data_IF_699126787633
#
_entry.id   IF_699126787633
#
_cell.length_a   1.000
_cell.length_b   1.000
_cell.length_c   1.000
_cell.angle_alpha   90.00
_cell.angle_beta   90.00
_cell.angle_gamma   90.00
#
_symmetry.space_group_name_H-M   'P 1'
#
loop_
_entity.id
_entity.type
_entity.pdbx_description
1 polymer ?
#
# COMPACT_ATOMS: atom_id res chain seq x y z
N UNK A 1 -13.53 -7.63 12.63
CA UNK A 1 -11.89 -7.08 13.29
C UNK A 1 -10.91 -8.34 14.04
N UNK A 2 -10.42 -8.87 14.10
CA UNK A 2 -10.00 -10.02 15.23
C UNK A 2 -9.27 -9.17 16.00
N UNK A 3 -9.79 -8.79 17.48
CA UNK A 3 -9.28 -8.29 18.26
C UNK A 3 -7.71 -9.35 18.85
N UNK A 4 -6.43 -8.83 18.48
CA UNK A 4 -5.61 -9.86 18.99
C UNK A 4 -5.11 -9.35 20.06
N UNK A 5 -4.45 -10.82 21.37
CA UNK A 5 -4.60 -10.53 23.12
C UNK A 5 -4.04 -9.27 23.45
N UNK A 6 -3.60 -9.09 22.89
CA UNK A 6 -2.21 -7.37 22.95
C UNK A 6 -3.53 -6.18 22.90
N UNK A 7 -4.53 -6.34 22.16
CA UNK A 7 -5.28 -5.12 22.44
C UNK A 7 -6.34 -5.33 23.46
N UNK A 8 -6.87 -6.67 23.66
CA UNK A 8 -7.94 -6.79 24.82
C UNK A 8 -7.23 -6.31 25.95
N UNK A 9 -5.89 -6.63 26.45
CA UNK A 9 -5.24 -6.54 27.31
C UNK A 9 -5.01 -4.61 27.65
N UNK A 10 -4.37 -3.89 26.56
CA UNK A 10 -4.57 -2.38 26.19
C UNK A 10 -5.58 -1.53 26.66
N UNK A 11 -6.68 -2.76 26.19
CA UNK A 11 -8.16 -1.86 26.35
C UNK A 11 -8.34 -2.17 27.67
N UNK A 12 -7.73 -3.48 28.58
CA UNK A 12 -8.21 -3.45 29.76
C UNK A 12 -7.42 -2.63 30.57
N UNK A 13 -6.50 -1.92 30.19
CA UNK A 13 -5.43 -1.14 31.35
C UNK A 13 -6.49 0.27 31.00
N UNK A 14 -7.11 0.75 29.96
CA UNK A 14 -7.38 1.78 29.92
C UNK A 14 -8.22 1.93 30.38
N UNK A 15 -9.58 1.06 30.28
CA UNK A 15 -10.55 0.96 30.99
C UNK A 15 -10.59 0.89 32.66
N UNK A 16 -9.34 -0.17 33.03
CA UNK A 16 -9.19 -0.39 34.52
C UNK A 16 -8.45 1.04 35.05
N UNK A 17 -7.66 2.21 34.39
CA UNK A 17 -7.13 3.33 34.48
C UNK A 17 -8.47 4.33 34.76
N UNK A 18 -9.24 4.50 33.96
CA UNK A 18 -10.78 5.23 34.11
C UNK A 18 -11.59 4.93 35.04
N UNK A 19 -11.83 3.46 35.23
CA UNK A 19 -12.74 3.49 36.44
C UNK A 19 -11.94 3.82 37.93
N UNK A 20 -10.81 3.90 37.96
CA UNK A 20 -9.95 4.35 38.89
C UNK A 20 -9.78 5.40 39.06
N UNK A 21 -9.92 6.69 38.00
CA UNK A 21 -10.38 7.51 38.17
C UNK A 21 -11.69 7.99 38.62
N UNK A 22 -12.78 7.43 37.98
CA UNK A 22 -13.86 7.77 38.65
C UNK A 22 -13.89 6.88 39.97
N UNK A 23 -13.74 6.28 40.60
CA UNK A 23 -13.59 5.74 41.79
C UNK A 23 -13.18 7.05 42.89
N UNK A 24 -11.67 7.49 42.06
CA UNK A 24 -11.27 8.22 43.23
C UNK A 24 -11.95 9.76 43.22
N UNK A 25 -12.40 10.37 41.55
CA UNK A 25 -13.47 11.70 41.81
C UNK A 25 -14.76 11.10 42.45
N UNK A 26 -15.25 10.06 42.52
CA UNK A 26 -16.62 9.87 43.15
C UNK A 26 -16.48 10.04 44.58
N UNK A 27 -15.10 9.46 45.19
CA UNK A 27 -14.64 9.28 46.71
C UNK A 27 -14.38 10.39 46.96
N UNK A 28 -13.90 12.01 46.30
CA UNK A 28 -13.69 13.30 46.74
C UNK A 28 -14.56 13.93 46.36
N UNK A 29 -16.01 13.71 45.58
CA UNK A 29 -17.17 14.23 45.28
C UNK A 29 -17.85 14.00 46.77
N UNK A 30 -17.99 12.31 47.17
CA UNK A 30 -18.88 12.35 48.08
C UNK A 30 -18.44 12.77 49.45
N UNK A 31 -16.97 12.92 49.43
CA UNK A 31 -16.50 13.77 51.18
C UNK A 31 -16.85 15.09 50.93
N UNK A 32 -17.11 15.50 49.89
CA UNK A 32 -17.24 17.25 49.91
C UNK A 32 -18.67 17.55 49.28
N UNK A 33 -19.36 16.68 48.80
CA UNK A 33 -20.58 17.37 48.96
C UNK A 33 -21.70 15.68 49.14
N UNK A 34 -22.11 16.13 50.36
CA UNK A 34 -23.60 15.07 50.75
C UNK A 34 -24.73 15.30 50.02
N UNK A 35 -24.85 15.90 49.04
CA UNK A 35 -26.09 16.42 48.14
C UNK A 35 -26.10 15.46 46.88
N UNK A 36 -26.64 13.99 46.87
CA UNK A 36 -26.93 13.08 45.77
C UNK A 36 -26.88 14.06 44.66
N UNK A 37 -27.47 14.74 44.20
CA UNK A 37 -27.84 15.51 43.59
C UNK A 37 -26.36 16.34 41.87
N UNK A 38 -25.37 16.19 43.01
CA UNK A 38 -24.50 16.99 42.11
C UNK A 38 -23.82 15.69 41.82
N UNK A 39 -23.62 14.50 42.21
CA UNK A 39 -23.06 13.16 41.99
C UNK A 39 -23.52 12.98 40.88
N UNK A 40 -25.29 12.57 40.87
CA UNK A 40 -25.57 12.22 39.41
C UNK A 40 -25.80 13.19 38.39
N UNK A 41 -25.61 14.63 38.59
CA UNK A 41 -25.40 15.52 37.54
C UNK A 41 -23.80 15.39 36.89
N UNK A 42 -22.69 14.55 37.80
CA UNK A 42 -21.16 14.38 37.46
C UNK A 42 -21.24 13.40 36.62
N UNK A 43 -22.05 12.31 36.88
CA UNK A 43 -22.37 10.83 36.38
C UNK A 43 -22.96 10.89 34.99
N UNK A 44 -23.93 12.07 34.65
CA UNK A 44 -24.44 12.53 33.30
C UNK A 44 -23.69 12.89 32.80
N UNK A 45 -22.72 13.77 33.24
CA UNK A 45 -22.15 15.04 32.41
C UNK A 45 -20.65 14.15 32.15
N UNK A 46 -20.18 13.17 32.51
CA UNK A 46 -19.12 12.18 32.09
C UNK A 46 -19.79 11.59 31.28
N UNK A 47 -21.23 10.71 31.51
CA UNK A 47 -21.63 10.11 30.42
C UNK A 47 -21.69 10.32 28.85
N UNK A 48 -22.25 11.31 29.09
CA UNK A 48 -22.36 12.48 28.09
C UNK A 48 -20.80 13.09 27.38
N UNK A 49 -20.10 13.31 28.27
CA UNK A 49 -18.53 13.50 27.44
C UNK A 49 -17.74 12.21 26.92
N UNK A 50 -18.19 10.77 27.07
CA UNK A 50 -18.08 9.83 26.72
C UNK A 50 -18.63 9.30 25.37
N UNK A 51 -19.86 9.44 25.34
CA UNK A 51 -21.20 9.67 24.21
C UNK A 51 -20.22 10.64 22.96
N UNK A 52 -20.30 11.95 23.66
CA UNK A 52 -20.04 13.37 22.82
C UNK A 52 -18.74 12.56 21.89
N UNK A 53 -17.76 12.32 22.89
CA UNK A 53 -16.17 11.71 22.75
C UNK A 53 -16.30 10.39 21.47
N UNK A 54 -16.98 9.47 21.05
CA UNK A 54 -17.18 8.73 20.46
C UNK A 54 -17.77 8.77 19.47
N UNK A 55 -18.78 9.48 19.36
CA UNK A 55 -19.67 9.81 18.38
C UNK A 55 -18.85 10.97 17.25
N UNK A 56 -18.08 11.91 17.56
CA UNK A 56 -16.84 13.01 17.45
C UNK A 56 -16.01 11.86 16.77
N UNK A 57 -15.33 10.73 17.06
CA UNK A 57 -14.47 10.03 16.63
C UNK A 57 -15.08 9.13 15.54
N UNK A 58 -16.24 8.64 15.63
CA UNK A 58 -16.43 7.76 14.94
C UNK A 58 -17.09 8.94 12.81
N UNK A 59 -17.68 10.20 13.87
CA UNK A 59 -17.67 10.79 12.59
C UNK A 59 -16.53 11.44 11.71
N UNK A 60 -15.22 11.64 12.82
CA UNK A 60 -14.33 12.23 12.06
C UNK A 60 -13.50 10.88 11.16
N UNK A 61 -13.96 9.94 11.92
CA UNK A 61 -13.27 8.27 11.05
C UNK A 61 -14.33 7.99 9.86
N UNK A 62 -15.16 8.55 9.67
CA UNK A 62 -15.98 8.29 8.49
C UNK A 62 -15.78 9.12 7.49
N UNK A 63 -15.61 10.80 8.14
CA UNK A 63 -15.17 11.99 7.09
C UNK A 63 -13.50 11.64 6.41
N UNK A 64 -13.37 10.94 7.47
CA UNK A 64 -11.81 10.25 6.46
C UNK A 64 -11.68 9.20 5.81
N UNK A 65 -12.48 8.69 5.70
CA UNK A 65 -12.62 6.94 4.76
C UNK A 65 -13.57 7.59 3.64
N UNK A 66 -14.37 8.42 3.53
CA UNK A 66 -15.08 9.73 2.55
C UNK A 66 -14.41 10.14 1.49
N UNK A 67 -13.48 10.87 2.60
CA UNK A 67 -12.35 11.46 1.89
C UNK A 67 -11.07 10.99 1.09
N UNK A 68 -10.95 9.95 1.53
CA UNK A 68 -9.79 8.92 0.63
C UNK A 68 -10.73 8.00 -0.42
N UNK A 69 -12.22 7.73 -0.12
CA UNK A 69 -12.29 7.22 -1.50
C UNK A 69 -12.76 7.91 -2.42
N UNK A 70 -12.85 9.31 -2.14
CA UNK A 70 -12.94 10.64 -3.18
C UNK A 70 -11.82 10.97 -4.08
N UNK A 71 -10.76 11.09 -2.94
CA UNK A 71 -9.60 11.26 -3.79
C UNK A 71 -9.33 9.90 -4.87
N UNK A 72 -9.31 8.59 -4.67
CA UNK A 72 -9.09 7.64 -4.99
C UNK A 72 -9.85 7.44 -6.58
N UNK A 73 -11.09 7.69 -5.94
CA UNK A 73 -12.08 7.68 -7.53
C UNK A 73 -11.84 8.70 -8.39
N UNK A 74 -11.48 10.15 -8.02
CA UNK A 74 -11.12 10.89 -8.98
C UNK A 74 -9.67 10.87 -9.54
N UNK A 75 -8.74 9.92 -8.92
CA UNK A 75 -7.07 9.81 -9.59
C UNK A 75 -7.07 8.34 -10.08
N UNK A 76 -8.43 7.09 -9.57
CA UNK A 76 -8.04 6.08 -10.58
C UNK A 76 -8.09 5.76 -12.16
N UNK A 77 -8.93 6.37 -12.88
CA UNK A 77 -9.15 6.30 -13.81
C UNK A 77 -7.38 6.96 -14.84
N UNK A 78 -6.47 7.92 -14.24
CA UNK A 78 -5.74 8.49 -14.75
C UNK A 78 -4.29 6.55 -14.15
N UNK A 79 -4.51 6.79 -13.44
CA UNK A 79 -3.67 5.78 -12.15
C UNK A 79 -3.59 4.29 -13.23
N UNK A 80 -4.69 4.16 -13.72
CA UNK A 80 -4.63 2.58 -14.18
C UNK A 80 -4.51 3.21 -15.67
N UNK A 81 -4.76 3.82 -16.40
CA UNK A 81 -4.00 4.52 -17.94
C UNK A 81 -2.83 4.94 -17.66
N UNK A 82 -2.08 5.60 -16.72
CA UNK A 82 -0.85 5.43 -17.25
C UNK A 82 0.13 4.42 -16.52
N UNK A 83 -0.36 3.62 -15.77
CA UNK A 83 0.36 1.70 -15.74
C UNK A 83 0.25 1.17 -17.01
N UNK A 84 -1.47 1.13 -17.95
CA UNK A 84 -1.43 0.70 -18.97
C UNK A 84 -0.25 0.94 -20.02
N UNK A 85 -0.34 2.45 -20.09
CA UNK A 85 1.03 3.05 -20.76
C UNK A 85 2.54 2.83 -20.59
N UNK A 86 2.64 2.49 -19.29
CA UNK A 86 3.52 1.90 -18.85
C UNK A 86 4.47 0.25 -19.55
N UNK A 87 2.89 -0.34 -19.05
CA UNK A 87 3.27 -1.56 -19.65
C UNK A 87 3.23 -2.01 -21.28
N UNK A 88 2.08 -0.63 -21.65
CA UNK A 88 2.36 -0.88 -23.45
C UNK A 88 4.00 -1.05 -24.17
N UNK A 89 4.54 0.15 -23.39
CA UNK A 89 6.04 0.16 -23.55
C UNK A 89 6.66 -0.93 -23.26
N UNK A 90 6.66 -1.71 -21.97
CA UNK A 90 7.67 -2.26 -21.50
C UNK A 90 7.25 -3.95 -22.41
N UNK A 91 6.20 -4.26 -23.19
CA UNK A 91 5.36 -5.50 -23.94
C UNK A 91 6.29 -6.05 -24.57
N UNK A 92 7.09 -4.73 -25.67
CA UNK A 92 8.05 -5.27 -26.94
C UNK A 92 8.94 -6.29 -26.28
N UNK A 93 9.50 -5.68 -24.99
CA UNK A 93 10.66 -6.41 -24.40
C UNK A 93 9.97 -7.54 -23.91
N UNK A 94 9.32 -7.68 -23.35
CA UNK A 94 8.50 -8.96 -22.49
C UNK A 94 8.29 -10.05 -23.52
N UNK A 95 7.55 -9.44 -24.93
CA UNK A 95 7.42 -10.28 -26.04
C UNK A 95 8.66 -11.24 -26.33
N UNK A 96 9.60 -10.38 -26.56
CA UNK A 96 10.82 -10.86 -26.91
C UNK A 96 11.67 -11.56 -25.98
N UNK A 97 11.50 -12.03 -24.64
CA UNK A 97 11.88 -12.72 -23.71
C UNK A 97 11.16 -14.33 -24.19
N UNK A 98 10.20 -14.06 -24.16
CA UNK A 98 9.15 -14.62 -24.67
C UNK A 98 9.43 -15.65 -25.85
N UNK A 99 9.77 -15.35 -26.92
CA UNK A 99 10.32 -15.64 -28.16
C UNK A 99 11.73 -16.21 -27.45
N UNK A 100 12.73 -15.74 -27.22
CA UNK A 100 14.19 -15.92 -26.91
C UNK A 100 14.15 -17.48 -26.22
N UNK A 101 13.40 -17.69 -25.38
CA UNK A 101 13.52 -18.63 -24.15
C UNK A 101 12.72 -19.89 -25.56
N UNK A 102 11.77 -19.99 -26.09
CA UNK A 102 11.53 -20.86 -27.43
C UNK A 102 12.18 -21.10 -28.34
N UNK A 103 12.89 -19.92 -28.51
CA UNK A 103 13.87 -20.24 -30.19
C UNK A 103 15.03 -20.94 -29.80
N UNK A 104 15.41 -22.36 -30.92
CA UNK A 104 16.59 -22.68 -30.73
C UNK A 104 17.69 -21.94 -31.35
N UNK A 105 18.67 -21.65 -30.66
CA UNK A 105 19.58 -20.78 -30.99
C UNK A 105 20.91 -21.12 -30.01
N UNK A 106 21.78 -20.81 -30.42
CA UNK A 106 22.94 -20.61 -29.66
C UNK A 106 23.14 -19.77 -28.56
N UNK A 107 23.72 -20.54 -27.37
CA UNK A 107 23.55 -19.84 -26.34
C UNK A 107 24.43 -18.51 -25.81
N UNK A 108 25.55 -18.25 -26.59
CA UNK A 108 26.12 -17.12 -26.41
C UNK A 108 24.95 -15.67 -27.51
N UNK A 109 24.61 -16.53 -28.72
CA UNK A 109 23.38 -15.79 -29.25
C UNK A 109 22.49 -15.01 -28.46
N UNK A 110 21.85 -16.05 -27.41
CA UNK A 110 20.69 -16.14 -26.84
C UNK A 110 20.81 -14.91 -25.78
N UNK A 111 22.28 -15.06 -24.77
CA UNK A 111 22.68 -14.53 -23.69
C UNK A 111 22.58 -12.31 -24.22
N UNK A 112 23.15 -12.42 -26.07
CA UNK A 112 22.96 -11.31 -26.11
C UNK A 112 22.21 -10.65 -26.42
N UNK A 113 21.30 -11.54 -27.24
CA UNK A 113 19.40 -11.14 -27.24
C UNK A 113 19.30 -10.40 -26.18
N UNK A 114 18.88 -11.37 -25.14
CA UNK A 114 18.55 -11.25 -24.16
C UNK A 114 18.75 -9.71 -23.09
N UNK A 115 20.16 -9.94 -23.33
CA UNK A 115 20.78 -8.55 -22.84
C UNK A 115 20.53 -6.94 -23.13
N UNK A 116 20.27 -7.42 -24.29
CA UNK A 116 19.43 -6.10 -24.98
C UNK A 116 18.29 -6.21 -25.05
N UNK A 117 17.59 -7.20 -25.26
CA UNK A 117 16.22 -7.00 -24.32
C UNK A 117 15.90 -6.22 -22.82
N UNK A 118 17.02 -6.59 -22.26
CA UNK A 118 17.15 -6.06 -20.32
C UNK A 118 17.39 -4.46 -20.86
N UNK A 119 18.49 -3.79 -21.45
CA UNK A 119 18.66 -2.94 -21.37
C UNK A 119 17.50 -2.01 -22.03
N UNK A 120 17.00 -2.12 -22.65
CA UNK A 120 15.96 -1.78 -23.41
C UNK A 120 14.76 -1.70 -23.12
N UNK A 121 14.46 -2.58 -21.88
CA UNK A 121 13.28 -2.81 -21.21
C UNK A 121 14.09 -1.74 -19.36
N UNK A 122 15.28 -1.66 -19.46
CA UNK A 122 15.51 -0.48 -18.29
C UNK A 122 15.33 0.81 -18.44
N UNK A 123 15.47 1.28 -19.94
CA UNK A 123 15.80 2.34 -20.66
C UNK A 123 14.15 2.89 -20.69
N UNK A 124 13.16 2.27 -20.98
CA UNK A 124 12.06 2.60 -21.14
C UNK A 124 11.68 2.49 -19.43
N UNK A 125 11.80 2.02 -18.79
CA UNK A 125 11.76 2.17 -16.79
C UNK A 125 12.17 3.58 -16.53
N UNK A 126 13.80 3.83 -17.15
CA UNK A 126 14.30 4.99 -17.01
C UNK A 126 13.49 6.36 -17.72
N UNK A 127 13.07 6.35 -19.02
CA UNK A 127 12.49 7.48 -19.52
C UNK A 127 11.08 7.74 -19.29
N UNK A 128 10.44 6.55 -18.54
CA UNK A 128 8.95 6.69 -18.09
C UNK A 128 9.11 7.15 -16.48
N UNK A 129 10.07 7.55 -15.79
CA UNK A 129 10.16 7.48 -14.58
C UNK A 129 8.84 8.26 -14.08
N UNK A 130 8.70 9.10 -14.38
CA UNK A 130 7.58 10.51 -13.77
C UNK A 130 6.39 9.01 -13.82
N UNK A 131 5.79 8.26 -14.69
CA UNK A 131 4.81 7.38 -14.30
C UNK A 131 5.30 6.49 -13.47
N UNK A 132 6.30 6.10 -12.99
CA UNK A 132 7.35 5.16 -11.99
C UNK A 132 6.85 5.68 -10.55
N UNK A 133 7.41 7.06 -10.33
CA UNK A 133 6.96 7.69 -9.34
C UNK A 133 5.59 8.68 -8.77
N UNK A 134 5.05 8.69 -10.18
CA UNK A 134 3.64 9.18 -9.39
C UNK A 134 2.78 9.03 -9.62
N UNK A 135 2.31 7.81 -10.07
CA UNK A 135 1.49 6.40 -10.33
C UNK A 135 1.52 5.28 -9.55
N UNK A 136 2.55 4.66 -9.11
CA UNK A 136 2.77 3.45 -8.68
C UNK A 136 2.98 3.29 -7.32
N UNK A 137 2.79 2.50 -6.54
CA UNK A 137 3.17 2.07 -5.38
C UNK A 137 4.26 2.47 -4.90
N UNK A 138 4.71 3.11 -3.77
CA UNK A 138 6.47 3.07 -2.95
C UNK A 138 7.06 1.79 -2.81
N UNK A 139 6.42 0.87 -2.48
CA UNK A 139 7.24 -0.83 -2.72
C UNK A 139 7.19 -0.79 -3.95
N UNK A 140 6.69 -0.48 -4.73
CA UNK A 140 7.09 -1.31 -6.35
C UNK A 140 7.85 0.00 -7.16
N UNK A 141 8.07 1.41 -6.62
CA UNK A 141 8.89 2.06 -6.93
C UNK A 141 10.69 1.30 -6.71
N UNK A 142 10.56 0.94 -4.95
CA UNK A 142 11.64 1.10 -4.28
C UNK A 142 12.22 -0.32 -5.25
N UNK A 143 11.28 -1.74 -5.50
CA UNK A 143 11.83 -2.62 -6.09
C UNK A 143 12.23 -2.55 -7.70
N UNK A 144 11.75 -1.33 -8.62
CA UNK A 144 12.47 -0.95 -9.89
C UNK A 144 13.65 -0.37 -9.66
N UNK A 145 13.78 0.42 -8.58
CA UNK A 145 15.08 1.39 -8.30
C UNK A 145 16.16 0.25 -7.87
N UNK A 146 15.63 -0.22 -6.78
CA UNK A 146 16.88 -2.24 -6.71
C UNK A 146 17.63 -2.31 -7.50
N UNK A 147 16.62 -3.09 -8.89
CA UNK A 147 16.69 -3.46 -9.73
C UNK A 147 17.77 -2.46 -10.96
N UNK A 148 17.19 -1.27 -11.07
CA UNK A 148 18.27 -0.53 -11.93
C UNK A 148 19.70 -0.05 -11.43
N UNK A 149 19.48 -0.29 -10.32
CA UNK A 149 21.42 -0.44 -9.52
C UNK A 149 21.77 -1.08 -10.02
N UNK A 150 21.34 -2.60 -9.63
CA UNK A 150 22.42 -3.85 -10.22
C UNK A 150 22.54 -3.92 -11.87
N UNK A 151 21.43 -3.53 -12.67
CA UNK A 151 22.19 -3.59 -13.77
C UNK A 151 23.42 -2.79 -14.58
N UNK A 152 23.45 -1.74 -13.91
CA UNK A 152 24.05 -0.51 -14.21
C UNK A 152 26.06 -1.01 -14.10
N UNK A 153 25.87 -2.37 -12.79
CA UNK A 153 26.97 -2.33 -12.42
C UNK A 153 27.71 -3.69 -13.65
N UNK A 154 27.14 -4.49 -14.31
CA UNK A 154 26.89 -5.35 -15.64
C UNK A 154 27.60 -4.74 -17.02
N UNK A 155 28.97 -4.17 -16.71
CA UNK A 155 29.32 -4.10 -18.13
C UNK A 155 30.40 -5.22 -18.84
N UNK A 156 30.16 -6.44 -18.12
CA UNK A 156 30.76 -7.01 -18.92
C UNK A 156 30.03 -8.64 -19.97
N UNK A 157 31.24 -9.54 -20.61
CA UNK A 157 29.90 -10.51 -21.37
C UNK A 157 29.29 -11.15 -20.32
N UNK A 158 27.82 -11.46 -20.37
CA UNK A 158 27.48 -12.02 -19.36
C UNK A 158 27.13 -13.76 -19.91
N UNK A 159 27.42 -14.30 -19.18
CA UNK A 159 27.24 -16.08 -19.59
C UNK A 159 25.64 -15.67 -19.88
N UNK A 160 25.10 -17.05 -20.49
CA UNK A 160 23.35 -17.41 -20.98
C UNK A 160 22.96 -17.48 -19.56
N UNK A 161 23.63 -17.99 -18.48
CA UNK A 161 22.56 -18.20 -16.96
C UNK A 161 22.60 -16.60 -16.07
N UNK A 162 23.69 -15.69 -16.38
CA UNK A 162 23.64 -14.32 -15.67
C UNK A 162 22.29 -13.77 -16.39
N UNK A 163 22.82 -13.86 -17.98
CA UNK A 163 21.96 -12.82 -18.54
C UNK A 163 20.00 -13.06 -18.75
N UNK A 164 19.72 -14.65 -18.43
CA UNK A 164 18.77 -14.94 -18.06
C UNK A 164 17.98 -14.64 -16.73
N UNK A 165 18.99 -14.38 -15.26
CA UNK A 165 18.90 -13.99 -14.63
C UNK A 165 18.51 -12.73 -14.25
N UNK A 166 19.23 -11.90 -15.57
CA UNK A 166 18.54 -10.78 -15.43
C UNK A 166 17.19 -10.25 -16.61
N UNK A 167 16.80 -10.99 -16.70
CA UNK A 167 15.62 -11.59 -17.39
C UNK A 167 14.34 -11.89 -16.84
N UNK A 168 14.74 -12.75 -16.04
CA UNK A 168 13.86 -12.96 -14.73
C UNK A 168 13.33 -11.82 -13.87
N UNK A 169 14.51 -10.90 -13.67
CA UNK A 169 14.23 -9.96 -12.87
C UNK A 169 12.83 -8.87 -13.38
N UNK A 170 13.52 -8.96 -14.60
CA UNK A 170 12.56 -8.11 -15.75
C UNK A 170 10.86 -8.99 -15.53
N UNK A 171 10.59 -9.94 -15.63
CA UNK A 171 9.23 -10.82 -15.54
C UNK A 171 8.93 -9.93 -14.16
N UNK A 172 9.42 -9.97 -13.21
CA UNK A 172 8.70 -10.04 -12.01
C UNK A 172 8.46 -8.43 -11.87
N UNK A 173 9.48 -7.71 -12.14
CA UNK A 173 8.96 -6.27 -12.51
C UNK A 173 7.64 -6.15 -13.39
N UNK A 174 7.44 -6.59 -14.37
CA UNK A 174 6.25 -6.81 -15.25
C UNK A 174 5.04 -7.36 -14.52
N UNK A 175 5.59 -8.45 -13.68
CA UNK A 175 4.06 -9.25 -13.05
C UNK A 175 3.84 -8.24 -11.63
N UNK A 176 4.13 -7.64 -10.68
CA UNK A 176 3.97 -6.76 -10.10
C UNK A 176 3.58 -5.80 -10.52
N UNK A 177 3.85 -5.21 -11.70
CA UNK A 177 3.42 -4.15 -12.43
C UNK A 177 1.90 -4.64 -12.62
N UNK A 178 1.62 -5.66 -12.85
CA UNK A 178 0.49 -6.53 -13.35
C UNK A 178 -0.44 -6.61 -11.92
N UNK A 179 0.28 -7.01 -11.41
CA UNK A 179 -0.42 -7.53 -9.85
C UNK A 179 -0.82 -5.77 -9.45
N UNK A 180 -0.12 -5.37 -9.52
CA UNK A 180 -0.51 -3.73 -9.14
C UNK A 180 -1.37 -3.10 -9.77
N UNK A 181 -1.59 -2.97 -10.96
CA UNK A 181 -2.74 -2.81 -11.72
C UNK A 181 -4.46 -3.59 -11.57
N UNK A 182 -4.17 -4.94 -10.84
CA UNK A 182 -5.30 -5.86 -10.41
C UNK A 182 -5.93 -5.61 -9.12
N UNK A 183 -4.95 -5.05 -8.32
CA UNK A 183 -4.98 -4.26 -6.83
C UNK A 183 -6.10 -2.96 -7.01
N UNK A 184 -5.22 -2.04 -8.06
CA UNK A 184 -6.67 -0.86 -8.29
C UNK A 184 -7.54 -1.22 -8.90
N UNK A 185 -7.85 -2.33 -9.59
CA UNK A 185 -9.38 -2.13 -10.42
C UNK A 185 -9.96 -2.99 -9.10
N UNK A 186 -9.40 -3.68 -8.34
CA UNK A 186 -10.49 -4.57 -6.97
C UNK A 186 -10.47 -3.34 -5.96
N UNK A 187 -9.72 -2.50 -6.09
CA UNK A 187 -10.38 -1.27 -5.31
C UNK A 187 -10.93 -0.25 -5.61
N UNK A 188 -11.30 -0.52 -6.82
CA UNK A 188 -12.22 0.44 -7.12
C UNK A 188 -13.82 0.01 -7.45
N UNK A 189 -13.53 -1.40 -7.76
CA UNK A 189 -14.95 -2.39 -8.26
C UNK A 189 -15.51 -2.66 -6.43
N UNK A 190 -14.68 -2.56 -5.39
CA UNK A 190 -14.88 -2.15 -4.25
C UNK A 190 -16.12 -1.17 -3.47
N UNK A 191 -14.94 -0.28 -3.87
CA UNK A 191 -15.84 1.34 -3.93
C UNK A 191 -16.87 1.71 -4.50
N UNK A 192 -17.06 1.00 -5.69
CA UNK A 192 -17.98 1.14 -6.67
C UNK A 192 -19.46 0.73 -6.12
N UNK A 193 -19.06 -0.56 -5.65
CA UNK A 193 -20.36 -1.40 -5.37
C UNK A 193 -21.07 -1.35 -3.80
N UNK A 194 -20.10 0.22 -3.21
CA UNK A 194 -20.10 0.46 -1.50
C UNK A 194 -21.09 1.86 -2.08
N UNK A 195 -21.36 2.18 -3.17
CA UNK A 195 -22.91 2.84 -3.45
C UNK A 195 -24.05 2.09 -3.73
#
# INVERSE_FOLDING_TARGET
MRLNIKNIIFIFVIVSLFLGDLLLYSGILNMFFKDKETIWAGLIAFAGAILGGAITYYGVKLQIQHREKEIFMSTVTETLTKINVLMSFLTPSFNSFFFLEHCYMDEDIKARHIRRSVIEFNKVLTAQKDIVYKYLDYELVELIEFHQKFLHLQNEKLSYKEAHAAMEKCRDIYTVLNNGKERVKQKYRKYKRTE
#
